data_IF_735567948896
#
_entry.id   IF_735567948896
#
_cell.length_a   1.000
_cell.length_b   1.000
_cell.length_c   1.000
_cell.angle_alpha   90.00
_cell.angle_beta   90.00
_cell.angle_gamma   90.00
#
_symmetry.space_group_name_H-M   'P 1'
#
loop_
_entity.id
_entity.type
_entity.pdbx_description
1 polymer ?
#
# COMPACT_ATOMS: atom_id res chain seq x y z
N UNK A 1 -16.29 6.97 24.99
CA UNK A 1 -16.01 5.39 25.79
C UNK A 1 -14.56 5.41 26.36
N UNK A 2 -13.55 4.97 25.30
CA UNK A 2 -12.00 4.76 25.78
C UNK A 2 -11.81 5.69 26.30
N UNK A 3 -11.87 7.16 26.42
CA UNK A 3 -11.48 8.15 26.86
C UNK A 3 -12.11 8.16 27.96
N UNK A 4 -12.51 8.30 27.66
CA UNK A 4 -13.70 8.17 29.76
C UNK A 4 -13.61 7.06 30.48
N UNK A 5 -13.06 6.27 30.33
CA UNK A 5 -12.86 5.11 31.15
C UNK A 5 -11.01 5.22 31.47
N UNK A 6 -10.35 5.65 30.55
CA UNK A 6 -9.13 6.24 30.99
C UNK A 6 -9.44 7.69 32.46
N UNK A 7 -10.09 8.57 31.90
CA UNK A 7 -9.99 9.60 32.95
C UNK A 7 -11.01 9.28 34.00
N UNK A 8 -11.62 8.05 33.94
CA UNK A 8 -13.00 7.90 35.41
C UNK A 8 -12.65 6.37 35.69
N UNK A 9 -11.82 5.41 35.32
CA UNK A 9 -11.81 4.15 35.29
C UNK A 9 -12.80 3.18 35.21
N UNK A 10 -14.32 3.95 34.51
CA UNK A 10 -15.30 3.50 33.92
C UNK A 10 -16.12 4.11 33.23
N UNK A 11 -17.29 3.91 32.55
CA UNK A 11 -18.36 4.83 31.76
C UNK A 11 -20.02 4.51 31.97
N UNK A 12 -20.51 5.32 32.11
CA UNK A 12 -21.73 4.79 32.05
C UNK A 12 -22.41 5.39 30.45
N UNK A 13 -23.57 4.50 29.91
CA UNK A 13 -24.14 5.21 28.66
C UNK A 13 -24.73 6.70 28.48
N UNK A 14 -25.24 7.09 30.38
CA UNK A 14 -25.15 8.56 30.24
C UNK A 14 -23.92 9.67 29.97
N UNK A 15 -22.98 9.25 30.10
CA UNK A 15 -21.89 9.93 30.37
C UNK A 15 -21.10 10.13 28.75
N UNK A 16 -21.49 8.55 28.24
CA UNK A 16 -21.32 8.89 26.72
C UNK A 16 -22.41 9.83 25.85
N UNK A 17 -23.50 9.52 25.89
CA UNK A 17 -24.90 9.83 25.37
C UNK A 17 -24.75 11.71 25.27
N UNK A 18 -24.46 12.04 26.77
CA UNK A 18 -24.10 13.44 26.81
C UNK A 18 -22.78 13.96 26.27
N UNK A 19 -21.66 13.33 26.47
CA UNK A 19 -20.10 13.61 25.64
C UNK A 19 -20.25 14.19 23.98
N UNK A 20 -21.09 13.23 23.65
CA UNK A 20 -21.40 12.53 21.97
C UNK A 20 -22.66 13.31 21.57
N UNK A 21 -23.35 14.08 21.69
CA UNK A 21 -24.91 14.23 22.05
C UNK A 21 -25.58 13.68 20.76
N UNK A 22 -25.28 12.44 21.28
CA UNK A 22 -25.76 11.35 21.11
C UNK A 22 -27.09 10.69 21.63
N UNK A 23 -28.24 9.90 21.42
CA UNK A 23 -29.26 9.70 21.95
C UNK A 23 -28.79 7.82 22.96
N UNK A 24 -29.16 8.51 24.01
CA UNK A 24 -28.80 6.81 25.22
C UNK A 24 -29.28 5.69 24.49
N UNK A 25 -30.32 5.38 23.83
CA UNK A 25 -30.29 3.87 22.72
C UNK A 25 -29.54 3.90 21.94
N UNK A 26 -29.43 4.68 21.46
CA UNK A 26 -27.95 4.43 20.26
C UNK A 26 -26.83 3.93 21.24
N UNK A 27 -26.01 4.94 22.06
CA UNK A 27 -25.15 4.50 22.63
C UNK A 27 -25.29 3.09 23.14
N UNK A 28 -26.30 2.51 24.03
CA UNK A 28 -26.68 1.47 24.08
C UNK A 28 -26.48 0.88 23.36
N UNK A 29 -27.16 0.55 22.34
CA UNK A 29 -27.07 -0.08 21.43
C UNK A 29 -25.46 -0.58 20.53
N UNK A 30 -24.55 0.43 20.95
CA UNK A 30 -22.61 0.49 20.86
C UNK A 30 -22.13 -0.20 21.96
N UNK A 31 -22.91 0.20 22.90
CA UNK A 31 -22.15 -0.57 24.08
C UNK A 31 -22.23 -2.26 23.86
N UNK A 32 -23.26 -2.39 23.89
CA UNK A 32 -23.81 -3.96 23.71
C UNK A 32 -22.92 -4.79 22.20
N UNK A 33 -23.07 -4.25 21.57
CA UNK A 33 -22.09 -4.06 20.25
C UNK A 33 -20.46 -4.63 20.53
N UNK A 34 -19.82 -3.78 21.17
CA UNK A 34 -18.89 -3.71 21.46
C UNK A 34 -18.45 -4.42 22.70
N UNK A 35 -19.37 -4.43 23.96
CA UNK A 35 -19.16 -6.38 24.70
C UNK A 35 -19.35 -7.16 23.77
N UNK A 36 -20.08 -7.78 22.69
CA UNK A 36 -20.00 -8.82 21.97
C UNK A 36 -18.80 -8.96 21.43
N UNK A 37 -18.16 -7.99 21.14
CA UNK A 37 -16.93 -7.63 20.14
C UNK A 37 -15.61 -7.75 21.29
N UNK A 38 -15.73 -7.62 22.31
CA UNK A 38 -15.14 -7.72 23.88
C UNK A 38 -14.19 -6.31 23.96
N UNK A 39 -14.24 -5.50 23.01
CA UNK A 39 -13.78 -4.03 23.45
C UNK A 39 -14.33 -3.20 24.58
N UNK A 40 -15.13 -3.50 24.97
CA UNK A 40 -16.05 -3.35 26.56
C UNK A 40 -16.60 -4.46 27.33
N UNK A 41 -15.77 -4.00 28.64
CA UNK A 41 -16.98 -4.92 29.60
C UNK A 41 -17.70 -4.25 30.59
N UNK A 42 -18.45 -5.29 31.07
CA UNK A 42 -19.72 -4.48 31.80
C UNK A 42 -18.91 -4.64 33.40
N UNK A 43 -18.68 -3.72 33.92
CA UNK A 43 -17.85 -4.03 35.23
C UNK A 43 -18.62 -3.78 36.64
N UNK A 44 -19.89 -3.24 36.78
CA UNK A 44 -21.09 -3.11 37.61
C UNK A 44 -22.45 -3.34 36.80
N UNK A 45 -23.03 -3.96 36.96
CA UNK A 45 -24.88 -4.42 36.37
C UNK A 45 -25.70 -2.87 37.00
N UNK A 46 -26.39 -2.88 36.59
CA UNK A 46 -27.66 -1.67 36.63
C UNK A 46 -27.81 -1.81 38.36
N UNK A 47 -28.47 -1.65 39.06
CA UNK A 47 -29.22 -2.13 40.50
C UNK A 47 -29.64 -0.19 40.76
N UNK A 48 -31.42 -0.63 40.40
CA UNK A 48 -32.14 0.14 40.85
C UNK A 48 -32.40 1.70 39.89
N UNK A 49 -31.25 2.49 41.02
CA UNK A 49 -31.47 3.86 40.54
C UNK A 49 -29.92 4.26 39.96
N UNK A 50 -28.87 2.89 40.61
CA UNK A 50 -27.33 3.33 39.71
C UNK A 50 -27.34 2.60 38.56
N UNK A 51 -26.45 3.68 37.75
CA UNK A 51 -26.46 2.62 36.30
C UNK A 51 -25.64 2.13 36.27
N UNK A 52 -25.48 1.06 34.76
CA UNK A 52 -24.40 0.17 34.71
C UNK A 52 -23.41 0.80 34.38
N UNK A 53 -22.29 0.27 34.91
CA UNK A 53 -20.74 0.70 34.56
C UNK A 53 -19.52 -0.08 33.39
N UNK A 54 -19.53 0.42 32.44
CA UNK A 54 -18.69 -0.27 31.38
C UNK A 54 -17.60 0.14 31.40
N UNK A 55 -16.40 -0.20 31.14
CA UNK A 55 -14.84 0.03 31.07
C UNK A 55 -14.25 -0.44 29.26
N UNK A 56 -13.67 0.38 28.95
CA UNK A 56 -13.04 -0.48 28.01
C UNK A 56 -11.99 -1.34 28.17
N UNK A 57 -11.94 -3.04 27.64
CA UNK A 57 -11.14 -3.77 28.14
C UNK A 57 -9.56 -3.73 27.93
N UNK A 58 -9.02 -2.98 26.48
CA UNK A 58 -7.63 -2.51 26.23
C UNK A 58 -7.40 -1.39 25.89
N UNK A 59 -6.72 -0.37 25.79
CA UNK A 59 -5.71 0.74 25.67
C UNK A 59 -5.24 0.22 24.19
N UNK A 60 -5.02 -1.11 23.85
CA UNK A 60 -4.07 -1.29 23.22
C UNK A 60 -4.67 -1.43 21.35
N UNK A 61 -4.98 -0.89 20.26
CA UNK A 61 -5.65 -1.34 18.79
C UNK A 61 -5.65 -2.45 18.88
N UNK A 62 -6.73 -3.06 17.89
CA UNK A 62 -6.85 -3.84 17.55
C UNK A 62 -6.09 -4.30 16.35
N UNK A 63 -5.42 -3.57 15.89
CA UNK A 63 -4.41 -3.94 15.06
C UNK A 63 -3.40 -3.29 15.32
N UNK A 64 -1.84 -3.30 15.11
CA UNK A 64 -0.65 -1.98 14.43
C UNK A 64 -0.69 -2.32 12.72
N UNK A 65 -0.90 -2.76 11.74
CA UNK A 65 -1.59 -2.85 10.65
C UNK A 65 -2.87 -2.37 10.25
N UNK A 66 -3.08 -1.31 9.88
CA UNK A 66 -4.33 -0.91 9.13
C UNK A 66 -4.73 -2.01 7.81
N UNK A 67 -3.79 -2.21 7.05
CA UNK A 67 -4.70 -2.79 6.14
C UNK A 67 -3.12 -4.13 5.60
N UNK A 68 -3.37 -5.56 5.32
CA UNK A 68 -1.73 -6.47 4.81
C UNK A 68 -2.06 -6.70 3.53
N UNK A 69 -1.51 -6.82 2.25
CA UNK A 69 -1.75 -7.46 1.19
C UNK A 69 -0.92 -7.28 0.64
N UNK A 70 -0.92 -8.14 -0.28
CA UNK A 70 0.36 -9.09 -1.10
C UNK A 70 -0.32 -8.89 -3.11
N UNK A 71 0.80 -8.06 -3.78
CA UNK A 71 0.79 -8.16 -4.94
C UNK A 71 1.81 -9.32 -5.69
N UNK A 72 1.56 -9.86 -6.62
CA UNK A 72 2.67 -11.24 -7.23
C UNK A 72 2.67 -10.49 -8.66
N UNK A 73 4.33 -11.03 -9.11
CA UNK A 73 4.68 -10.43 -10.41
C UNK A 73 5.42 -11.83 -10.83
N UNK A 74 5.16 -12.65 -11.43
CA UNK A 74 6.02 -14.17 -12.04
C UNK A 74 6.88 -14.81 -10.45
N UNK A 75 7.72 -14.96 -10.14
CA UNK A 75 7.73 -15.47 -9.17
C UNK A 75 8.85 -14.79 -7.92
N UNK A 76 7.93 -13.48 -8.04
CA UNK A 76 8.21 -12.44 -6.96
C UNK A 76 6.65 -12.12 -6.40
N UNK A 77 6.92 -11.68 -5.59
CA UNK A 77 5.94 -10.90 -4.58
C UNK A 77 6.05 -9.47 -3.91
N UNK A 78 4.93 -8.50 -3.68
CA UNK A 78 5.85 -7.33 -2.84
C UNK A 78 4.68 -7.29 -1.35
N UNK A 79 4.76 -7.31 -0.28
CA UNK A 79 4.08 -7.46 0.34
C UNK A 79 4.13 -6.01 0.97
N UNK A 80 2.75 -5.55 1.68
CA UNK A 80 2.44 -4.19 1.95
C UNK A 80 1.72 -4.73 3.42
N UNK A 81 2.42 -3.91 4.56
CA UNK A 81 1.77 -3.24 5.25
C UNK A 81 1.55 -2.13 5.75
N UNK A 82 0.44 -1.75 5.63
CA UNK A 82 0.08 -0.24 6.22
C UNK A 82 -0.12 -0.42 7.78
N UNK A 83 0.99 0.63 8.07
CA UNK A 83 0.76 0.65 9.87
C UNK A 83 -0.05 1.88 10.10
N UNK A 84 -0.46 1.43 11.43
CA UNK A 84 -1.40 2.84 12.08
C UNK A 84 -0.13 3.65 12.62
N UNK A 85 1.15 3.80 12.69
CA UNK A 85 2.53 4.44 12.97
C UNK A 85 3.59 4.75 12.14
N UNK A 86 3.94 5.23 11.88
CA UNK A 86 5.24 5.17 11.43
C UNK A 86 6.68 4.80 12.23
N UNK A 87 5.63 5.08 13.63
CA UNK A 87 7.35 4.44 13.99
C UNK A 87 7.37 2.95 14.50
N UNK A 88 5.90 2.01 14.12
CA UNK A 88 5.99 0.62 13.57
C UNK A 88 6.08 0.53 12.64
N UNK A 89 5.88 1.20 11.55
CA UNK A 89 6.50 0.41 9.98
C UNK A 89 8.26 0.94 10.39
N UNK A 90 8.67 1.75 11.02
CA UNK A 90 10.11 1.91 10.84
C UNK A 90 10.79 0.55 11.82
N UNK A 91 10.24 0.42 12.74
CA UNK A 91 10.72 -0.84 13.35
C UNK A 91 10.44 -1.98 12.44
N UNK A 92 9.29 -2.43 12.01
CA UNK A 92 9.21 -3.51 11.02
C UNK A 92 10.05 -3.70 9.93
N UNK A 93 10.20 -2.19 9.08
CA UNK A 93 11.71 -2.13 7.83
C UNK A 93 12.98 -2.47 8.60
N UNK A 94 13.46 -1.48 9.98
CA UNK A 94 15.07 -2.01 10.56
C UNK A 94 14.82 -3.66 10.59
N UNK A 95 13.74 -4.28 11.50
CA UNK A 95 14.13 -6.02 11.55
C UNK A 95 13.92 -6.87 10.48
N UNK A 96 12.62 -6.74 9.48
CA UNK A 96 12.89 -7.45 8.07
C UNK A 96 13.79 -7.33 7.79
N UNK A 97 14.50 -6.08 7.20
CA UNK A 97 15.40 -5.57 6.65
C UNK A 97 17.09 -6.18 6.73
N UNK A 98 16.84 -6.73 7.91
CA UNK A 98 18.47 -6.83 8.98
C UNK A 98 17.96 -8.33 8.89
N UNK A 99 16.60 -9.54 9.10
CA UNK A 99 16.50 -10.82 8.93
C UNK A 99 16.82 -11.38 7.48
N UNK A 100 16.99 -10.90 6.63
CA UNK A 100 17.03 -11.81 4.92
C UNK A 100 16.25 -12.26 5.13
N UNK A 101 16.57 -13.64 4.86
CA UNK A 101 15.47 -14.73 4.69
C UNK A 101 15.11 -14.23 3.06
N UNK A 102 13.50 -14.77 2.74
CA UNK A 102 12.85 -15.05 1.56
C UNK A 102 12.98 -13.21 1.06
N UNK A 103 13.14 -12.04 1.82
CA UNK A 103 13.28 -10.91 1.70
C UNK A 103 14.18 -10.70 1.08
N UNK A 104 14.38 -9.75 -0.31
CA UNK A 104 15.24 -9.19 -1.55
C UNK A 104 15.48 -7.72 -0.74
N UNK A 105 14.46 -6.88 -0.82
CA UNK A 105 14.47 -5.92 -0.15
C UNK A 105 13.43 -5.40 0.31
N UNK A 106 13.41 -4.41 1.39
CA UNK A 106 12.59 -4.34 2.42
C UNK A 106 12.67 -2.27 2.38
N UNK A 107 11.59 -1.41 2.30
CA UNK A 107 11.36 -0.41 1.90
C UNK A 107 10.26 0.12 2.83
N UNK A 108 9.96 1.31 2.87
CA UNK A 108 9.19 2.49 3.62
C UNK A 108 8.87 3.58 2.76
N UNK A 109 8.13 4.23 2.86
CA UNK A 109 7.37 5.17 2.25
C UNK A 109 5.83 5.48 3.28
N UNK A 110 6.12 6.74 4.34
CA UNK A 110 5.76 6.98 5.17
C UNK A 110 5.44 5.87 6.58
N UNK A 111 4.34 5.65 6.40
CA UNK A 111 3.42 4.20 7.08
C UNK A 111 3.54 2.93 6.30
N UNK A 112 3.22 2.65 5.13
CA UNK A 112 3.36 1.47 4.26
C UNK A 112 4.99 1.52 4.31
N UNK A 113 4.64 -0.24 4.63
CA UNK A 113 6.07 -1.13 4.65
C UNK A 113 5.89 -1.88 3.12
N UNK A 114 6.97 -1.62 2.50
CA UNK A 114 6.81 -2.62 1.03
C UNK A 114 8.22 -3.24 1.10
N UNK A 115 8.16 -4.99 1.31
CA UNK A 115 8.97 -6.31 1.38
C UNK A 115 8.58 -6.80 0.32
N UNK A 116 9.71 -6.91 -0.70
CA UNK A 116 9.65 -7.90 -1.58
C UNK A 116 10.40 -8.89 -1.65
N UNK A 117 9.88 -10.04 -2.34
CA UNK A 117 10.07 -11.85 -1.80
C UNK A 117 10.09 -12.46 -3.04
N UNK A 118 11.15 -13.22 -3.06
CA UNK A 118 11.33 -14.31 -4.09
C UNK A 118 10.10 -15.74 -3.59
N UNK A 119 9.10 -16.72 -4.25
CA UNK A 119 8.48 -17.25 -3.57
C UNK A 119 9.64 -18.18 -3.42
N UNK A 120 9.25 -19.29 -2.62
CA UNK A 120 10.41 -20.25 -1.81
C UNK A 120 10.65 -20.30 -0.09
N UNK A 121 11.40 -20.71 0.16
CA UNK A 121 11.71 -20.78 1.79
C UNK A 121 13.09 -20.32 2.07
N UNK A 122 13.67 -19.56 3.01
CA UNK A 122 15.23 -19.41 2.98
C UNK A 122 14.93 -19.25 4.80
N UNK A 123 15.83 -20.12 5.68
CA UNK A 123 16.52 -19.64 6.98
C UNK A 123 16.43 -18.57 7.05
N UNK A 124 15.30 -18.51 8.45
CA UNK A 124 15.69 -16.92 9.25
C UNK A 124 15.91 -17.08 10.90
N UNK A 125 17.26 -16.30 11.43
CA UNK A 125 17.40 -16.65 12.62
C UNK A 125 17.21 -15.25 13.61
N UNK A 126 15.97 -15.33 14.51
CA UNK A 126 15.19 -14.59 15.20
C UNK A 126 15.95 -14.12 16.59
N UNK A 127 15.87 -13.18 16.99
CA UNK A 127 16.16 -12.90 18.71
C UNK A 127 15.93 -11.77 18.80
N UNK A 128 16.84 -11.73 20.57
CA UNK A 128 16.67 -10.11 21.08
C UNK A 128 17.78 -9.55 20.18
N UNK A 129 17.97 -7.89 21.03
CA UNK A 129 19.27 -7.09 20.52
C UNK A 129 20.41 -8.27 20.82
N UNK A 130 21.22 -8.31 20.26
CA UNK A 130 21.33 -7.45 18.34
C UNK A 130 20.68 -8.22 17.10
N UNK A 131 20.35 -9.31 17.50
CA UNK A 131 19.28 -9.88 16.46
C UNK A 131 17.78 -9.25 16.04
N UNK A 132 17.69 -10.18 14.94
CA UNK A 132 16.04 -9.76 14.18
C UNK A 132 15.17 -10.04 14.98
N UNK A 133 14.21 -9.18 15.33
CA UNK A 133 13.26 -9.35 15.92
C UNK A 133 11.76 -10.08 15.21
N UNK A 134 12.12 -10.38 13.52
CA UNK A 134 11.42 -10.44 12.97
C UNK A 134 11.78 -11.12 11.39
N UNK A 135 11.12 -12.28 10.89
CA UNK A 135 11.56 -12.18 9.79
C UNK A 135 10.64 -12.88 8.82
N UNK A 136 10.49 -12.65 7.54
CA UNK A 136 9.94 -13.95 6.51
C UNK A 136 10.82 -15.22 6.27
N UNK A 137 10.54 -16.35 6.57
CA UNK A 137 11.19 -17.54 6.69
C UNK A 137 10.93 -18.04 4.98
N UNK A 138 9.41 -17.67 4.88
CA UNK A 138 9.07 -18.27 3.71
C UNK A 138 8.06 -18.11 3.13
N UNK A 139 7.83 -17.30 1.19
CA UNK A 139 6.48 -17.34 0.75
C UNK A 139 6.09 -18.29 -0.20
N UNK A 140 4.76 -18.35 -0.19
CA UNK A 140 4.59 -19.41 -1.13
C UNK A 140 3.39 -18.99 -1.45
N UNK A 141 2.44 -19.23 -3.03
CA UNK A 141 1.51 -19.71 -3.78
C UNK A 141 0.65 -20.11 -4.24
N UNK A 142 -0.15 -20.28 -3.47
CA UNK A 142 -1.24 -21.49 -3.68
C UNK A 142 -2.40 -21.43 -4.17
N UNK A 143 -3.59 -21.44 -5.01
CA UNK A 143 -5.13 -21.41 -5.17
C UNK A 143 -5.39 -19.86 -5.46
N UNK A 144 -4.72 -19.07 -5.43
CA UNK A 144 -4.70 -17.56 -5.68
C UNK A 144 -4.39 -17.04 -4.53
N UNK A 145 -3.82 -17.47 -3.41
CA UNK A 145 -3.27 -16.74 -1.98
C UNK A 145 -1.95 -16.91 -1.99
N UNK A 146 -1.58 -16.02 -1.23
CA UNK A 146 -0.01 -15.77 -1.04
C UNK A 146 0.19 -16.20 0.84
N UNK A 147 0.60 -17.38 1.25
CA UNK A 147 1.68 -17.44 2.47
C UNK A 147 2.73 -17.62 2.62
N UNK A 148 2.25 -16.05 3.90
CA UNK A 148 3.95 -15.98 4.07
C UNK A 148 4.19 -16.51 5.92
N UNK A 149 5.16 -17.13 5.77
CA UNK A 149 5.73 -17.91 6.89
C UNK A 149 6.80 -16.52 7.44
N UNK A 150 6.24 -16.37 9.13
CA UNK A 150 7.02 -15.41 9.59
C UNK A 150 7.04 -16.00 10.71
N UNK A 151 8.91 -15.67 10.96
CA UNK A 151 9.14 -16.12 12.92
C UNK A 151 9.63 -14.95 13.64
N UNK A 152 9.48 -14.95 14.10
CA UNK A 152 9.16 -13.73 15.25
C UNK A 152 9.33 -14.15 16.80
N UNK A 153 9.74 -12.83 18.14
CA UNK A 153 10.27 -12.55 19.22
C UNK A 153 9.81 -11.36 19.77
N UNK A 154 9.27 -11.10 21.00
CA UNK A 154 9.07 -10.07 21.57
C UNK A 154 7.51 -9.46 21.09
N UNK A 155 7.70 -7.96 20.67
CA UNK A 155 6.79 -7.25 20.10
C UNK A 155 5.84 -7.76 18.76
N UNK A 156 6.78 -8.18 17.93
CA UNK A 156 6.45 -8.53 16.45
C UNK A 156 5.94 -9.83 16.85
N UNK A 157 6.21 -10.34 17.82
CA UNK A 157 5.17 -11.91 18.13
C UNK A 157 3.65 -11.73 18.53
N UNK A 158 3.97 -9.98 19.44
CA UNK A 158 2.55 -9.86 19.86
C UNK A 158 1.20 -9.51 18.75
N UNK A 159 2.29 -8.81 18.07
CA UNK A 159 1.48 -8.49 16.45
C UNK A 159 0.93 -9.77 15.34
N UNK A 160 1.96 -10.73 15.60
CA UNK A 160 1.21 -11.97 14.79
C UNK A 160 0.33 -12.42 15.37
N UNK A 161 0.49 -13.02 16.48
CA UNK A 161 -0.71 -13.61 17.41
C UNK A 161 -1.82 -13.23 17.84
N UNK A 162 -1.79 -11.77 17.92
CA UNK A 162 -3.40 -11.11 18.22
C UNK A 162 -3.37 -9.81 17.63
N UNK A 163 -2.99 -9.16 16.54
CA UNK A 163 -2.89 -8.05 15.62
C UNK A 163 -3.68 -8.30 14.23
N UNK A 164 -2.19 -9.35 13.86
CA UNK A 164 -2.63 -9.31 12.05
C UNK A 164 -3.94 -9.75 11.41
N UNK A 165 -4.70 -10.64 12.33
CA UNK A 165 -6.01 -11.42 11.69
C UNK A 165 -6.66 -10.10 11.79
N UNK A 166 -7.04 -8.98 12.25
CA UNK A 166 -7.84 -8.03 11.85
C UNK A 166 -7.41 -7.44 11.12
N UNK A 167 -6.03 -6.92 10.48
CA UNK A 167 -5.37 -6.23 9.28
C UNK A 167 -6.47 -6.49 8.22
N UNK A 168 -7.20 -5.60 7.61
CA UNK A 168 -7.62 -5.62 5.81
C UNK A 168 -7.30 -6.35 5.25
N UNK A 169 -7.51 -7.19 4.42
CA UNK A 169 -6.48 -7.81 3.41
C UNK A 169 -5.97 -9.22 3.80
N UNK A 170 -5.62 -9.55 5.08
CA UNK A 170 -5.91 -10.64 5.44
C UNK A 170 -6.77 -11.83 5.45
N UNK A 171 -6.92 -12.97 4.93
CA UNK A 171 -7.55 -14.10 4.61
C UNK A 171 -7.49 -14.92 5.87
N UNK A 172 -6.41 -14.94 6.34
CA UNK A 172 -6.59 -16.27 7.81
C UNK A 172 -4.63 -15.52 8.03
N UNK A 173 -4.58 -16.21 9.43
CA UNK A 173 -3.33 -16.35 10.10
C UNK A 173 -3.40 -17.59 11.22
N UNK A 174 -2.45 -18.36 10.86
CA UNK A 174 -2.61 -19.50 12.02
C UNK A 174 -1.43 -19.30 12.61
N UNK A 175 -1.14 -19.74 13.93
CA UNK A 175 0.34 -19.60 14.80
C UNK A 175 0.54 -20.94 15.86
N UNK A 176 1.83 -21.20 15.81
CA UNK A 176 2.34 -21.99 16.64
C UNK A 176 3.90 -21.29 17.57
N UNK A 177 3.03 -21.44 19.13
CA UNK A 177 4.44 -20.86 19.87
C UNK A 177 5.38 -21.98 20.15
N UNK A 178 6.85 -21.65 20.21
CA UNK A 178 7.82 -22.64 21.13
C UNK A 178 8.48 -21.63 21.57
N UNK A 179 8.81 -21.94 22.77
CA UNK A 179 9.02 -20.59 24.25
C UNK A 179 8.79 -19.37 24.02
N UNK A 180 10.30 -18.09 23.65
CA UNK A 180 9.59 -17.01 23.35
C UNK A 180 9.58 -16.68 21.96
N UNK A 181 9.58 -17.70 21.05
CA UNK A 181 9.77 -17.64 19.57
C UNK A 181 8.30 -18.25 19.00
N UNK A 182 7.30 -17.20 17.99
CA UNK A 182 6.48 -17.60 17.45
C UNK A 182 6.74 -17.65 16.16
N UNK A 183 6.34 -18.97 15.37
CA UNK A 183 6.07 -19.12 13.90
C UNK A 183 4.16 -18.99 13.41
N UNK A 184 4.59 -18.04 12.49
CA UNK A 184 3.02 -18.01 11.90
C UNK A 184 2.54 -18.09 10.86
N UNK A 185 1.53 -18.25 10.08
CA UNK A 185 1.71 -17.88 8.84
C UNK A 185 0.44 -17.07 8.55
N UNK A 186 0.48 -15.97 7.35
CA UNK A 186 -0.20 -15.23 7.18
C UNK A 186 -0.50 -15.02 5.74
N UNK A 187 -2.01 -15.25 5.62
CA UNK A 187 -2.61 -15.47 4.34
C UNK A 187 -3.21 -14.21 3.91
N UNK A 188 -2.78 -14.09 2.61
CA UNK A 188 -3.53 -13.00 1.80
C UNK A 188 -3.86 -13.33 0.47
N UNK A 189 -4.85 -12.57 0.33
CA UNK A 189 -5.33 -12.71 -1.78
C UNK A 189 -3.94 -12.33 -2.68
N UNK A 190 -3.42 -12.92 -3.46
CA UNK A 190 -2.16 -12.67 -4.68
C UNK A 190 -3.19 -11.47 -5.74
N UNK A 191 -3.08 -10.54 -5.50
CA UNK A 191 -3.25 -9.15 -5.94
C UNK A 191 -2.97 -9.11 -6.93
N UNK A 192 -3.11 -8.55 -8.95
CA UNK A 192 -2.61 -7.63 -9.42
C UNK A 192 -1.59 -6.83 -9.30
N UNK A 193 -0.79 -6.69 -9.46
CA UNK A 193 -0.21 -4.98 -9.37
C UNK A 193 -0.33 -4.19 -10.76
N UNK A 194 -0.67 -3.26 -10.76
CA UNK A 194 -1.19 -2.31 -11.68
C UNK A 194 -0.73 -1.12 -11.42
N UNK A 195 0.41 -0.31 -12.24
CA UNK A 195 0.54 0.74 -12.83
C UNK A 195 -0.38 1.89 -13.15
N UNK A 196 -0.47 3.00 -13.08
CA UNK A 196 -1.11 3.78 -14.08
C UNK A 196 -0.67 5.04 -14.32
N UNK A 197 0.35 5.25 -15.50
CA UNK A 197 0.55 6.26 -15.19
C UNK A 197 0.09 7.32 -16.03
N UNK A 198 0.03 8.78 -15.72
CA UNK A 198 -0.80 9.72 -16.44
C UNK A 198 0.11 10.89 -16.81
N UNK A 199 0.16 11.77 -17.95
CA UNK A 199 0.91 12.55 -18.35
C UNK A 199 0.02 13.96 -19.72
N UNK A 200 0.40 14.77 -19.31
CA UNK A 200 0.04 15.99 -20.42
C UNK A 200 -1.81 16.46 -20.18
N UNK A 201 -2.34 16.38 -18.66
CA UNK A 201 -3.70 16.63 -18.80
C UNK A 201 -4.17 18.19 -18.17
N UNK A 202 -3.13 18.46 -18.15
CA UNK A 202 -3.49 20.03 -17.73
C UNK A 202 -2.82 20.78 -18.98
N UNK A 203 -2.75 22.56 -18.59
CA UNK A 203 -2.88 23.41 -19.69
C UNK A 203 -1.98 24.63 -18.78
N UNK A 204 -1.58 25.48 -19.56
CA UNK A 204 -0.89 26.78 -19.13
C UNK A 204 -1.45 27.37 -18.09
N UNK A 205 -2.88 27.27 -17.76
CA UNK A 205 -4.38 27.73 -17.21
C UNK A 205 -4.94 27.15 -16.47
N UNK A 206 -5.17 25.62 -16.62
CA UNK A 206 -6.37 24.86 -16.31
C UNK A 206 -5.41 23.20 -16.03
N UNK A 207 -6.11 22.83 -14.71
CA UNK A 207 -5.51 21.43 -13.95
C UNK A 207 -4.27 21.78 -13.40
N UNK A 208 -4.29 20.22 -13.23
CA UNK A 208 -2.59 20.03 -12.76
C UNK A 208 -2.08 18.27 -12.58
N UNK A 209 -1.48 17.65 -13.60
CA UNK A 209 -1.64 16.48 -13.71
C UNK A 209 -1.73 15.43 -12.39
N UNK A 210 -0.72 16.08 -11.53
CA UNK A 210 -1.04 15.27 -10.16
C UNK A 210 -2.40 15.58 -9.67
N UNK A 211 -2.75 16.49 -9.30
CA UNK A 211 -3.92 16.70 -8.67
C UNK A 211 -4.99 15.48 -9.59
N UNK A 212 -5.41 15.72 -10.71
CA UNK A 212 -5.55 14.56 -11.41
C UNK A 212 -5.67 12.79 -11.51
N UNK A 213 -4.41 12.88 -11.05
CA UNK A 213 -3.59 11.52 -10.54
C UNK A 213 -4.34 10.92 -9.61
N UNK A 214 -4.35 12.12 -8.20
CA UNK A 214 -4.89 11.88 -6.99
C UNK A 214 -5.98 11.70 -7.27
N UNK A 215 -7.01 12.40 -7.89
CA UNK A 215 -8.44 12.00 -8.16
C UNK A 215 -8.66 11.10 -8.01
N UNK A 216 -7.93 10.53 -9.57
CA UNK A 216 -7.89 9.12 -9.95
C UNK A 216 -8.02 7.87 -9.18
N UNK A 217 -6.91 7.84 -8.10
CA UNK A 217 -6.64 7.25 -7.10
C UNK A 217 -7.65 6.62 -6.00
N UNK A 218 -8.19 8.08 -5.73
CA UNK A 218 -9.51 8.04 -4.93
C UNK A 218 -10.44 7.36 -5.28
N UNK A 219 -10.91 7.90 -6.53
CA UNK A 219 -11.62 7.12 -7.57
C UNK A 219 -12.01 5.94 -7.48
N UNK A 220 -10.63 5.06 -7.76
CA UNK A 220 -10.31 4.05 -7.93
C UNK A 220 -10.24 3.10 -6.48
N UNK A 221 -9.83 3.49 -5.73
CA UNK A 221 -9.96 3.22 -3.78
C UNK A 221 -11.02 2.59 -3.84
N UNK A 222 -12.13 3.10 -4.37
CA UNK A 222 -13.55 2.96 -3.77
C UNK A 222 -14.39 1.58 -4.18
N UNK A 223 -13.25 0.52 -5.32
CA UNK A 223 -13.92 -0.38 -5.68
C UNK A 223 -13.32 -1.37 -5.24
N UNK A 224 -14.56 -2.27 -4.64
CA UNK A 224 -14.47 -3.48 -3.94
C UNK A 224 -13.09 -4.42 -4.41
N UNK A 225 -12.30 -4.79 -3.70
CA UNK A 225 -11.16 -5.72 -4.77
C UNK A 225 -9.98 -4.76 -4.96
N UNK A 226 -10.04 -3.62 -4.58
CA UNK A 226 -8.82 -2.61 -5.27
C UNK A 226 -8.43 -1.79 -4.08
N UNK A 227 -7.05 -2.15 -3.16
CA UNK A 227 -5.96 -1.89 -2.47
C UNK A 227 -5.05 -0.67 -3.22
N UNK A 228 -5.03 0.46 -2.73
CA UNK A 228 -4.08 1.75 -3.55
C UNK A 228 -3.10 1.24 -2.47
N UNK A 229 -1.72 1.61 -3.61
CA UNK A 229 -0.42 1.49 -2.80
C UNK A 229 -0.06 2.70 -2.43
N UNK A 230 -0.07 3.33 -3.77
CA UNK A 230 0.79 5.45 -3.59
C UNK A 230 0.36 5.49 -4.72
N UNK A 231 0.75 7.08 -4.74
CA UNK A 231 0.92 8.12 -5.75
C UNK A 231 2.17 8.78 -6.23
N UNK A 232 2.68 8.63 -7.31
CA UNK A 232 4.52 8.74 -7.36
C UNK A 232 4.42 10.23 -8.49
N UNK A 233 4.83 11.26 -7.62
CA UNK A 233 5.40 12.10 -9.43
C UNK A 233 6.52 12.03 -10.12
N UNK A 234 6.81 12.07 -10.97
CA UNK A 234 8.23 12.32 -11.26
C UNK A 234 8.71 13.29 -12.47
N UNK A 235 9.62 13.86 -12.12
CA UNK A 235 9.65 14.35 -12.99
C UNK A 235 10.78 13.84 -14.59
N UNK A 236 10.80 14.77 -15.69
CA UNK A 236 11.06 14.51 -17.06
C UNK A 236 11.93 15.40 -16.83
N UNK A 237 12.45 15.47 -18.82
CA UNK A 237 13.68 16.34 -19.38
C UNK A 237 13.07 17.65 -19.03
N UNK A 238 13.86 18.72 -18.64
CA UNK A 238 13.31 19.65 -17.61
C UNK A 238 13.23 20.91 -19.50
N UNK A 239 14.67 20.77 -20.36
CA UNK A 239 14.76 21.21 -21.25
C UNK A 239 14.10 21.19 -22.47
N UNK A 240 12.94 20.39 -22.09
CA UNK A 240 11.47 20.28 -23.19
C UNK A 240 10.77 21.72 -23.58
N UNK A 241 10.95 22.26 -24.45
CA UNK A 241 10.28 23.53 -25.46
C UNK A 241 8.97 23.51 -24.73
N UNK A 242 8.00 22.14 -25.34
CA UNK A 242 6.87 22.01 -25.08
C UNK A 242 6.13 21.58 -23.74
N UNK A 243 6.51 22.39 -22.65
CA UNK A 243 6.32 21.60 -21.36
C UNK A 243 5.29 22.22 -21.02
N UNK A 244 4.32 21.99 -19.82
CA UNK A 244 3.40 22.39 -19.00
C UNK A 244 4.32 23.15 -17.88
N UNK A 245 3.82 23.67 -17.09
CA UNK A 245 4.65 24.40 -15.70
C UNK A 245 5.19 23.19 -15.23
N UNK A 246 6.30 23.00 -15.03
CA UNK A 246 6.98 21.52 -14.99
C UNK A 246 7.02 20.08 -15.61
N UNK A 247 7.82 20.01 -16.23
CA UNK A 247 7.45 18.75 -17.16
C UNK A 247 7.52 17.28 -16.18
N UNK A 248 6.35 17.06 -16.01
CA UNK A 248 6.41 15.95 -14.77
C UNK A 248 5.29 15.24 -15.28
N UNK A 249 5.30 14.09 -14.79
CA UNK A 249 3.89 13.03 -14.96
C UNK A 249 3.60 12.13 -13.52
N UNK A 250 2.70 11.68 -13.66
CA UNK A 250 2.19 11.12 -12.47
C UNK A 250 1.65 9.49 -12.68
N UNK A 251 2.44 8.68 -11.48
CA UNK A 251 1.80 7.44 -11.41
C UNK A 251 1.10 6.98 -10.41
N UNK A 252 -0.13 6.29 -10.63
CA UNK A 252 -0.68 5.60 -9.39
C UNK A 252 -0.16 4.29 -9.32
N UNK A 253 0.25 3.65 -8.29
CA UNK A 253 0.10 2.26 -8.02
C UNK A 253 -0.89 1.29 -7.06
N UNK A 254 -1.49 0.36 -7.89
CA UNK A 254 -2.69 0.04 -7.24
C UNK A 254 -2.37 -1.53 -6.89
N UNK A 255 -2.97 -2.58 -6.15
CA UNK A 255 -3.19 -3.98 -6.07
C UNK A 255 -4.91 -4.43 -6.24
N UNK A 256 -4.88 -5.19 -7.14
CA UNK A 256 -6.02 -5.20 -7.83
C UNK A 256 -6.67 -6.81 -7.78
N UNK A 257 -7.47 -7.32 -7.16
CA UNK A 257 -7.98 -8.52 -7.73
C UNK A 257 -8.15 -8.62 -9.27
N UNK A 258 -7.40 -9.71 -9.42
CA UNK A 258 -6.70 -10.35 -11.13
C UNK A 258 -7.88 -9.99 -12.16
N UNK A 259 -9.64 -10.65 -11.86
CA UNK A 259 -10.42 -10.28 -12.85
C UNK A 259 -11.26 -8.98 -12.94
N UNK A 260 -10.64 -7.74 -12.05
CA UNK A 260 -10.69 -6.40 -12.09
C UNK A 260 -9.80 -5.65 -12.74
N UNK A 261 -8.68 -6.03 -12.94
CA UNK A 261 -7.83 -5.46 -13.79
C UNK A 261 -7.95 -4.53 -15.26
N UNK A 262 -9.24 -5.25 -16.41
CA UNK A 262 -9.66 -4.84 -17.18
C UNK A 262 -10.57 -3.84 -16.82
N UNK A 263 -11.34 -3.85 -16.10
CA UNK A 263 -12.07 -3.01 -15.41
C UNK A 263 -11.66 -1.73 -14.88
N UNK A 264 -10.61 -1.62 -13.97
CA UNK A 264 -9.90 -0.69 -13.84
C UNK A 264 -9.05 -0.12 -14.68
N UNK A 265 -8.53 -0.61 -15.97
CA UNK A 265 -7.84 -0.06 -17.32
C UNK A 265 -8.87 0.92 -17.44
N UNK A 266 -10.33 0.50 -18.15
CA UNK A 266 -11.33 0.81 -18.62
C UNK A 266 -12.02 2.38 -17.88
N UNK A 267 -12.15 1.97 -16.98
CA UNK A 267 -12.21 2.94 -15.73
C UNK A 267 -11.35 4.22 -15.59
N UNK A 268 -10.26 3.78 -15.79
CA UNK A 268 -9.05 5.21 -15.36
C UNK A 268 -9.14 5.43 -16.74
N UNK A 269 -9.33 5.06 -17.73
CA UNK A 269 -9.40 5.44 -19.32
C UNK A 269 -10.22 6.44 -19.51
N UNK A 270 -11.53 6.14 -18.87
CA UNK A 270 -13.04 6.77 -18.62
C UNK A 270 -12.79 8.21 -18.32
N UNK A 271 -11.93 8.22 -17.17
CA UNK A 271 -12.16 9.42 -15.69
C UNK A 271 -11.10 9.94 -16.56
N UNK A 272 -9.87 9.57 -16.84
CA UNK A 272 -8.94 11.22 -17.28
C UNK A 272 -9.79 11.28 -18.47
N UNK A 273 -9.84 10.69 -19.68
CA UNK A 273 -10.65 11.47 -21.08
C UNK A 273 -11.35 12.58 -20.48
N UNK A 274 -12.28 11.86 -19.85
CA UNK A 274 -13.64 12.64 -19.16
C UNK A 274 -13.26 14.55 -18.14
N UNK A 275 -12.33 14.28 -17.38
CA UNK A 275 -11.63 15.03 -16.56
C UNK A 275 -10.56 15.84 -16.88
N UNK A 276 -9.73 15.62 -17.73
CA UNK A 276 -8.34 16.48 -18.39
C UNK A 276 -8.29 17.70 -19.25
N UNK A 277 -8.10 18.51 -18.70
CA UNK A 277 -8.06 20.21 -19.14
C UNK A 277 -7.50 20.17 -20.83
N UNK A 278 -6.55 18.92 -20.93
CA UNK A 278 -5.38 18.84 -22.18
C UNK A 278 -5.79 17.89 -23.04
N UNK A 279 -6.59 18.40 -24.22
CA UNK A 279 -6.61 16.99 -25.29
C UNK A 279 -5.39 16.14 -25.86
N UNK A 280 -4.44 16.80 -25.27
CA UNK A 280 -3.43 15.87 -25.35
C UNK A 280 -3.01 14.49 -24.43
N UNK A 281 -3.43 14.75 -23.07
CA UNK A 281 -3.50 13.84 -22.34
C UNK A 281 -2.94 12.24 -22.41
N UNK A 282 -2.49 11.85 -21.64
CA UNK A 282 -2.10 10.36 -22.25
C UNK A 282 -2.20 9.35 -20.88
N UNK A 283 -2.34 8.46 -20.81
CA UNK A 283 -2.57 7.23 -19.85
C UNK A 283 -1.73 6.21 -20.37
N UNK A 284 -1.05 5.26 -19.50
CA UNK A 284 -0.06 3.97 -19.41
C UNK A 284 -0.16 2.96 -18.64
N UNK A 285 -1.59 1.70 -18.95
CA UNK A 285 -1.38 0.91 -18.01
C UNK A 285 -0.72 -0.02 -17.54
N UNK A 286 0.01 -0.57 -16.87
CA UNK A 286 1.38 -1.78 -16.88
C UNK A 286 0.87 -2.58 -15.73
N UNK A 287 0.44 -4.07 -15.98
CA UNK A 287 0.85 -4.73 -14.56
C UNK A 287 1.93 -5.31 -14.51
N UNK A 288 2.35 -5.48 -13.20
CA UNK A 288 3.15 -6.10 -12.43
C UNK A 288 4.21 -4.90 -12.22
N UNK A 289 5.13 -5.22 -11.29
CA UNK A 289 5.63 -4.22 -10.44
C UNK A 289 7.56 -4.21 -10.82
N UNK A 290 7.54 -5.37 -11.50
CA UNK A 290 8.84 -5.25 -12.24
C UNK A 290 9.16 -4.47 -13.39
N UNK A 291 10.20 -4.08 -13.34
CA UNK A 291 10.73 -3.39 -13.99
C UNK A 291 12.03 -3.73 -15.34
N UNK A 292 12.08 -4.54 -16.25
CA UNK A 292 12.70 -4.90 -16.80
C UNK A 292 13.83 -3.54 -17.45
N UNK A 293 14.93 -3.47 -17.76
CA UNK A 293 15.89 -1.91 -17.87
C UNK A 293 15.67 -1.86 -19.16
N UNK A 294 15.49 -2.63 -19.82
CA UNK A 294 14.92 -1.81 -21.14
C UNK A 294 13.74 -1.06 -21.60
N UNK A 295 12.76 -1.51 -20.41
CA UNK A 295 11.38 -0.51 -19.83
C UNK A 295 12.47 0.44 -19.17
N UNK A 296 13.21 0.59 -18.13
CA UNK A 296 14.30 1.55 -17.23
C UNK A 296 14.82 2.47 -18.64
N UNK A 297 15.14 2.24 -19.35
CA UNK A 297 16.03 2.56 -20.17
C UNK A 297 15.19 4.22 -20.71
N UNK A 298 14.03 3.31 -21.27
CA UNK A 298 13.05 4.06 -21.58
C UNK A 298 12.40 5.40 -20.59
N UNK A 299 12.32 5.21 -19.05
CA UNK A 299 12.26 6.31 -19.09
C UNK A 299 13.47 7.58 -18.45
N UNK A 300 15.02 6.59 -18.30
CA UNK A 300 16.03 7.51 -18.56
C UNK A 300 16.04 8.21 -19.90
N UNK A 301 15.51 7.80 -20.81
CA UNK A 301 15.59 8.59 -22.32
C UNK A 301 14.58 9.54 -22.14
N UNK A 302 13.65 9.36 -21.89
CA UNK A 302 12.82 10.62 -21.14
C UNK A 302 12.97 11.73 -20.37
N UNK A 303 14.13 11.61 -19.73
CA UNK A 303 14.66 12.68 -18.85
C UNK A 303 15.84 13.41 -19.14
N UNK A 304 17.02 12.49 -20.87
CA UNK A 304 18.10 12.97 -20.96
C UNK A 304 17.18 13.38 -22.76
N UNK A 305 16.19 12.62 -23.17
CA UNK A 305 16.40 13.27 -24.72
C UNK A 305 14.79 13.61 -25.17
N UNK A 306 14.61 13.65 -26.17
CA UNK A 306 13.00 14.03 -27.25
C UNK A 306 12.77 12.80 -27.56
N UNK A 307 11.72 12.32 -27.40
CA UNK A 307 11.02 10.81 -27.56
C UNK A 307 10.01 11.33 -28.69
N UNK A 308 9.77 10.12 -29.79
CA UNK A 308 8.91 10.63 -30.58
C UNK A 308 7.12 9.49 -30.10
N UNK A 309 5.74 9.77 -30.17
CA UNK A 309 5.04 8.46 -30.19
C UNK A 309 5.19 7.24 -30.16
N UNK A 310 5.91 7.16 -31.66
CA UNK A 310 6.32 5.75 -31.99
C UNK A 310 7.12 4.62 -30.96
N UNK A 311 7.91 5.31 -30.40
CA UNK A 311 8.88 4.72 -29.67
C UNK A 311 8.53 4.62 -28.25
N UNK A 312 7.33 5.69 -28.44
CA UNK A 312 6.16 4.98 -26.74
C UNK A 312 5.38 3.58 -26.96
N UNK A 313 4.87 3.86 -28.29
CA UNK A 313 4.02 2.69 -28.50
C UNK A 313 4.39 1.69 -29.05
N UNK A 314 5.80 1.03 -29.29
CA UNK A 314 7.08 0.46 -29.37
C UNK A 314 7.45 -0.71 -28.25
N UNK A 315 7.91 0.68 -27.77
CA UNK A 315 8.04 0.41 -25.76
C UNK A 315 6.75 -0.33 -25.18
N UNK A 316 6.23 0.40 -25.08
CA UNK A 316 4.75 -0.28 -24.50
C UNK A 316 4.48 -1.56 -24.97
N UNK A 317 4.41 -2.17 -26.44
CA UNK A 317 3.64 -3.10 -27.04
C UNK A 317 5.31 -4.08 -26.64
N UNK A 318 6.34 -3.76 -26.12
CA UNK A 318 7.43 -4.80 -25.57
C UNK A 318 6.88 -5.53 -24.75
N UNK A 319 6.27 -4.60 -23.56
CA UNK A 319 6.62 -4.32 -22.67
C UNK A 319 5.16 -4.60 -21.47
N UNK A 320 4.49 -4.90 -22.63
CA UNK A 320 2.79 -5.19 -21.89
C UNK A 320 2.34 -4.43 -21.56
N UNK A 321 2.17 -3.04 -21.65
CA UNK A 321 1.63 -2.10 -21.57
C UNK A 321 0.66 -1.23 -22.79
N UNK A 322 -0.40 -0.77 -22.60
CA UNK A 322 -1.52 -0.36 -22.78
C UNK A 322 -1.55 1.62 -22.65
N UNK A 323 -1.50 1.99 -23.77
CA UNK A 323 -1.30 3.80 -23.88
C UNK A 323 -2.94 3.83 -24.39
N UNK A 324 -3.50 4.83 -23.79
CA UNK A 324 -4.30 5.72 -24.82
C UNK A 324 -4.34 7.36 -24.69
N UNK A 325 -4.85 8.02 -25.43
CA UNK A 325 -4.63 9.46 -25.51
C UNK A 325 -4.08 9.73 -27.03
N UNK A 326 -3.41 11.62 -26.49
CA UNK A 326 -2.31 12.13 -27.09
C UNK A 326 -1.09 11.88 -26.72
N UNK A 327 -0.23 12.82 -27.42
CA UNK A 327 1.41 12.77 -26.87
C UNK A 327 1.64 12.63 -25.52
N UNK A 328 0.74 12.58 -24.33
CA UNK A 328 0.74 12.45 -23.06
C UNK A 328 1.00 10.93 -22.77
N UNK A 329 0.97 10.18 -23.91
CA UNK A 329 1.48 8.77 -23.70
C UNK A 329 3.23 8.30 -23.48
N UNK A 330 3.61 9.49 -23.85
CA UNK A 330 5.09 9.66 -23.84
C UNK A 330 5.67 9.74 -22.33
N UNK A 331 4.77 10.30 -21.67
CA UNK A 331 4.99 10.53 -20.21
C UNK A 331 4.72 9.67 -19.44
N UNK A 332 3.28 9.49 -19.66
CA UNK A 332 2.91 8.29 -19.14
C UNK A 332 3.35 7.38 -18.87
N UNK A 333 3.80 7.27 -19.94
CA UNK A 333 5.08 5.47 -19.97
C UNK A 333 6.07 6.10 -19.47
N UNK A 334 6.92 6.99 -19.36
CA UNK A 334 7.86 7.13 -18.57
C UNK A 334 7.64 6.91 -17.27
N UNK A 335 6.38 7.61 -16.62
CA UNK A 335 6.00 7.25 -15.30
C UNK A 335 5.85 5.87 -14.93
N UNK A 336 5.37 4.60 -15.50
CA UNK A 336 5.16 3.31 -15.42
C UNK A 336 6.35 2.88 -15.59
N UNK A 337 7.47 3.39 -16.34
CA UNK A 337 9.12 3.25 -16.30
C UNK A 337 9.40 3.28 -15.15
N UNK A 338 9.06 5.16 -14.65
CA UNK A 338 9.76 4.81 -13.00
C UNK A 338 9.67 4.28 -12.09
N UNK A 339 8.68 3.75 -11.98
CA UNK A 339 8.43 2.78 -10.46
C UNK A 339 9.20 2.22 -9.90
N UNK A 340 8.87 2.14 -8.22
CA UNK A 340 10.22 1.36 -7.49
C UNK A 340 11.23 2.06 -7.22
N UNK A 341 11.16 3.06 -7.89
CA UNK A 341 12.67 4.26 -7.65
C UNK A 341 12.53 4.97 -5.92
N UNK A 342 12.99 5.38 -5.69
CA UNK A 342 13.06 6.56 -4.28
C UNK A 342 12.64 7.73 -4.67
N UNK A 343 12.09 8.49 -3.83
CA UNK A 343 11.26 9.66 -4.19
C UNK A 343 12.54 11.10 -4.71
N UNK A 344 13.60 11.23 -4.39
CA UNK A 344 14.81 11.57 -4.45
C UNK A 344 15.06 11.88 -5.88
N UNK A 345 15.19 10.33 -6.31
CA UNK A 345 15.30 10.09 -7.79
C UNK A 345 14.48 10.36 -8.77
N UNK A 346 13.14 9.83 -8.13
CA UNK A 346 12.00 10.81 -9.02
C UNK A 346 12.03 12.22 -9.11
N UNK A 347 12.56 12.85 -8.32
CA UNK A 347 12.27 14.23 -7.88
C UNK A 347 13.08 15.03 -8.62
N UNK A 348 14.59 14.18 -9.21
CA UNK A 348 15.34 15.17 -9.52
C UNK A 348 15.44 14.12 -10.87
N UNK A 349 15.55 15.36 -12.45
CA UNK A 349 15.62 14.47 -13.44
C UNK A 349 17.44 14.30 -13.64
N UNK A 350 18.00 14.91 -13.07
CA UNK A 350 19.83 14.55 -13.09
C UNK A 350 19.76 13.18 -12.05
N UNK A 351 19.37 12.76 -11.55
CA UNK A 351 19.55 11.57 -11.22
C UNK A 351 19.68 10.62 -11.71
N UNK A 352 20.71 9.71 -11.63
CA UNK A 352 20.69 8.18 -12.45
C UNK A 352 19.77 7.54 -12.33
N UNK A 353 18.77 6.81 -13.15
CA UNK A 353 17.44 6.17 -12.79
C UNK A 353 17.87 4.66 -13.09
N UNK A 354 19.14 4.15 -13.22
CA UNK A 354 19.43 3.12 -13.68
C UNK A 354 20.82 2.25 -12.22
N UNK A 355 20.82 3.24 -11.55
CA UNK A 355 21.72 3.35 -10.68
C UNK A 355 21.33 1.68 -9.86
N UNK A 356 22.36 0.79 -9.66
CA UNK A 356 22.27 -0.88 -8.96
C UNK A 356 21.42 -1.70 -10.10
N UNK A 357 21.70 -1.53 -11.37
CA UNK A 357 21.01 -1.80 -12.48
C UNK A 357 22.28 -2.85 -13.41
N UNK A 358 22.61 -4.21 -13.34
CA UNK A 358 23.14 -4.92 -14.44
C UNK A 358 22.42 -4.99 -15.43
N UNK A 359 23.34 -4.52 -16.44
CA UNK A 359 22.24 -4.23 -17.93
C UNK A 359 22.51 -6.02 -18.40
N UNK A 360 21.14 -6.81 -18.56
CA UNK A 360 20.95 -7.64 -19.02
C UNK A 360 21.27 -8.05 -21.16
N UNK A 361 23.04 -8.30 -20.98
CA UNK A 361 23.49 -8.75 -22.35
C UNK A 361 22.24 -8.84 -23.45
#
# INVERSE_FOLDING_TARGET
MRQATLESGYFTVADIAEATDTPRSTVQDWVNRLIEEGCVLLTEEQRGRHAARYAATSVMPESACRRIFTTIDGGEVEIYHECMSGGCAAFCEFHHARAGGALQSVRRDGTLLRERAGLGRREVAVGLDPAPAVGIVGVSHEDGYIRQQIRCIGGPAYSLTDMMSFAEGVCGVTVHREGPVVEGEVVTRALAYVAVGIDDTDTATEGATFALALALLQHLAKLDGVMPIGHRVAMLNPRLEARTAGNSCSCIELAVEPNLVARIEESAVRFVAGEAASPEWGIAVREGFRVPGALRAYGRSARESVIDREAAEKTAGLFGAHLYGGRGVIGALAAVSLIGLPHDVLLDPGRDVCTGWEPVE
#
